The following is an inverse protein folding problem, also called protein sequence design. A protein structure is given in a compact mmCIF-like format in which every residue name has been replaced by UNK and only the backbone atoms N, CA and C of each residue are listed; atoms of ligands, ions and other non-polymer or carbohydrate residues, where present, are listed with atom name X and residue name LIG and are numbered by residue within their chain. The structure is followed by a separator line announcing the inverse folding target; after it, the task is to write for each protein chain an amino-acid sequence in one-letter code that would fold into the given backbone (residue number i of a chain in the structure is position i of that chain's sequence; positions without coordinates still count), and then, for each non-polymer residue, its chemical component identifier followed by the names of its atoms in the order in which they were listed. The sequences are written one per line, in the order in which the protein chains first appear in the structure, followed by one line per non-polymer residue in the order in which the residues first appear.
data_IF_702598575857
#
_entry.id   IF_702598575857
#
_cell.length_a   1.000
_cell.length_b   1.000
_cell.length_c   1.000
_cell.angle_alpha   90.00
_cell.angle_beta   90.00
_cell.angle_gamma   90.00
#
_symmetry.space_group_name_H-M   'P 1'
#
loop_
_entity.id
_entity.type
_entity.pdbx_description
1 polymer ?
#
# COMPACT_ATOMS: atom_id res chain seq x y z
N UNK A 1 20.43 -1.16 6.76
CA UNK A 1 20.44 -1.45 5.91
C UNK A 1 18.78 -0.63 5.40
N UNK A 2 19.21 -0.15 4.05
CA UNK A 2 18.39 0.33 3.12
C UNK A 2 18.10 -0.60 2.08
N UNK A 3 16.94 -1.35 1.49
CA UNK A 3 16.58 -2.01 0.62
C UNK A 3 15.49 -1.72 -0.43
N UNK A 4 14.98 -0.31 -0.15
CA UNK A 4 14.14 -0.06 -0.79
C UNK A 4 12.74 -0.09 -0.25
N UNK A 5 11.56 -0.32 -1.00
CA UNK A 5 10.40 -0.29 -1.35
C UNK A 5 9.92 -1.67 0.00
N UNK A 6 8.52 -1.77 0.16
CA UNK A 6 7.93 -3.34 0.31
C UNK A 6 8.53 -4.31 -0.34
N UNK A 7 8.02 -4.18 -1.45
CA UNK A 7 8.26 -5.37 -2.38
C UNK A 7 9.71 -5.32 -2.44
N UNK A 8 10.79 -4.66 -2.63
CA UNK A 8 11.94 -5.06 -2.74
C UNK A 8 12.60 -5.52 -1.29
N UNK A 9 12.16 -5.44 -0.32
CA UNK A 9 12.31 -6.35 0.90
C UNK A 9 11.93 -7.34 1.28
N UNK A 10 10.84 -7.42 0.47
CA UNK A 10 10.54 -8.94 0.23
C UNK A 10 11.04 -9.84 -0.71
N UNK A 11 11.29 -9.36 -1.57
CA UNK A 11 12.84 -10.14 -2.82
C UNK A 11 13.79 -10.23 -2.19
N UNK A 12 14.52 -9.24 -1.17
CA UNK A 12 15.76 -9.38 -0.59
C UNK A 12 15.53 -10.43 0.00
N UNK A 13 14.68 -10.48 1.48
CA UNK A 13 14.40 -11.64 2.40
C UNK A 13 14.38 -12.69 1.72
N UNK A 14 13.52 -13.17 0.54
CA UNK A 14 13.33 -14.19 -0.18
C UNK A 14 14.26 -14.76 -0.78
N UNK A 15 15.67 -14.03 -1.35
CA UNK A 15 16.93 -13.95 -1.90
C UNK A 15 17.69 -14.19 -0.99
N UNK A 16 17.99 -13.86 0.13
CA UNK A 16 19.01 -14.08 0.96
C UNK A 16 18.42 -15.45 1.82
N UNK A 17 17.37 -15.76 2.32
CA UNK A 17 16.96 -17.23 2.70
C UNK A 17 17.36 -18.66 1.75
N UNK A 18 16.99 -18.13 0.23
CA UNK A 18 17.38 -19.12 -0.62
C UNK A 18 19.04 -19.20 -0.50
N UNK A 19 19.75 -18.62 -0.14
CA UNK A 19 21.23 -18.63 -0.58
C UNK A 19 21.92 -19.22 1.63
N UNK A 20 20.90 -18.36 2.21
CA UNK A 20 21.68 -18.66 3.78
C UNK A 20 20.24 -19.39 4.05
N UNK A 21 19.87 -20.61 4.23
CA UNK A 21 18.81 -21.07 4.48
C UNK A 21 18.83 -21.08 6.46
N UNK A 22 19.57 -21.50 6.81
CA UNK A 22 19.48 -21.36 8.32
C UNK A 22 19.80 -19.87 8.85
N UNK A 23 19.55 -18.61 8.45
CA UNK A 23 19.50 -17.20 8.60
C UNK A 23 20.41 -16.45 8.17
N UNK A 24 19.44 -15.28 8.19
CA UNK A 24 20.36 -13.83 7.09
C UNK A 24 20.45 -12.41 7.46
N UNK A 25 20.76 -13.02 8.73
CA UNK A 25 21.44 -11.49 9.75
C UNK A 25 20.33 -10.69 10.08
N UNK A 26 18.67 -10.77 9.75
CA UNK A 26 17.89 -10.02 10.28
C UNK A 26 16.42 -10.36 10.88
N UNK A 27 16.48 -9.72 12.22
CA UNK A 27 15.33 -9.84 13.41
C UNK A 27 14.17 -9.93 13.59
N UNK A 28 13.70 -8.19 12.40
CA UNK A 28 12.50 -7.77 12.05
C UNK A 28 12.60 -6.94 10.77
N UNK A 29 11.33 -7.60 9.93
CA UNK A 29 10.54 -6.84 8.62
C UNK A 29 9.69 -5.80 9.65
N UNK A 30 10.14 -4.59 9.42
CA UNK A 30 8.81 -3.24 9.61
C UNK A 30 8.22 -2.74 8.68
N UNK A 31 7.04 -2.74 9.02
CA UNK A 31 5.81 -1.57 7.86
C UNK A 31 5.86 -2.12 6.43
N UNK A 32 5.46 -1.41 5.86
CA UNK A 32 4.52 -2.02 4.76
C UNK A 32 3.31 -2.75 5.03
N UNK A 33 2.54 -3.50 3.69
CA UNK A 33 1.33 -3.96 4.27
C UNK A 33 1.35 -5.12 4.19
N UNK A 34 0.06 -5.78 4.77
CA UNK A 34 -0.03 -7.44 5.58
C UNK A 34 0.58 -8.60 4.47
N UNK A 35 0.27 -8.14 3.00
CA UNK A 35 0.66 -9.34 2.11
C UNK A 35 2.27 -10.09 2.20
N UNK A 36 3.23 -8.85 1.98
CA UNK A 36 4.49 -9.71 2.25
C UNK A 36 4.63 -10.40 3.72
N UNK A 37 4.05 -10.34 4.33
CA UNK A 37 3.93 -10.96 6.02
C UNK A 37 3.45 -12.26 5.83
N UNK A 38 2.37 -12.73 5.02
CA UNK A 38 1.24 -13.62 4.76
C UNK A 38 1.81 -14.33 3.82
N UNK A 39 2.70 -13.64 2.76
CA UNK A 39 3.92 -14.57 2.29
C UNK A 39 4.99 -15.54 2.23
N UNK A 40 5.64 -14.25 3.47
CA UNK A 40 6.19 -14.98 3.93
C UNK A 40 6.25 -16.11 5.32
N UNK A 41 5.33 -15.89 5.94
CA UNK A 41 4.52 -16.99 6.41
C UNK A 41 4.47 -18.04 5.74
N UNK A 42 3.90 -17.93 4.46
CA UNK A 42 3.63 -19.12 4.02
C UNK A 42 4.67 -20.08 3.41
N UNK A 43 5.61 -19.13 3.43
CA UNK A 43 7.05 -19.47 3.05
C UNK A 43 7.64 -20.11 4.33
N UNK A 44 7.32 -20.36 5.41
CA UNK A 44 8.23 -20.77 6.88
C UNK A 44 9.48 -19.96 7.46
N UNK A 45 9.14 -18.57 6.57
CA UNK A 45 10.50 -17.87 6.38
C UNK A 45 9.81 -16.38 7.89
N UNK A 46 9.15 -16.72 8.50
CA UNK A 46 8.78 -16.04 9.99
C UNK A 46 8.97 -16.64 10.83
N UNK A 47 9.76 -15.80 11.76
CA UNK A 47 9.47 -17.04 13.44
C UNK A 47 8.07 -16.56 14.20
N UNK A 48 7.54 -17.60 14.73
CA UNK A 48 6.34 -16.96 15.42
C UNK A 48 6.99 -16.39 17.10
N UNK A 49 6.12 -15.34 17.26
CA UNK A 49 6.20 -14.53 18.49
C UNK A 49 5.11 -14.39 19.11
N UNK A 50 4.97 -15.16 20.12
CA UNK A 50 3.71 -14.62 20.97
C UNK A 50 4.12 -13.37 22.03
N UNK A 51 3.20 -12.57 21.65
CA UNK A 51 3.21 -11.09 22.57
C UNK A 51 2.64 -11.62 23.80
N UNK A 52 3.28 -10.69 24.80
CA UNK A 52 2.71 -10.63 25.96
C UNK A 52 0.96 -10.76 25.99
N UNK A 53 0.00 -10.93 27.20
CA UNK A 53 -1.33 -10.98 27.14
C UNK A 53 -1.47 -9.53 27.11
N UNK A 54 -1.01 -8.92 27.98
CA UNK A 54 -1.61 -7.33 28.54
C UNK A 54 -1.44 -6.47 26.78
N UNK A 55 -0.43 -7.30 26.25
CA UNK A 55 -0.50 -6.09 24.67
C UNK A 55 -1.49 -6.81 23.73
N UNK A 56 -1.24 -8.39 23.84
CA UNK A 56 -2.59 -9.14 22.80
C UNK A 56 -4.26 -8.66 23.36
N UNK A 57 -4.37 -8.71 24.24
CA UNK A 57 -5.41 -7.89 24.72
C UNK A 57 -5.74 -6.44 24.21
N UNK A 58 -5.29 -5.62 23.96
CA UNK A 58 -5.20 -4.34 23.38
C UNK A 58 -5.79 -4.22 21.81
N UNK A 59 -4.75 -5.56 21.42
CA UNK A 59 -4.99 -5.75 19.91
C UNK A 59 -6.08 -6.55 19.60
N UNK A 60 -7.29 -6.07 18.55
CA UNK A 60 -8.66 -7.13 18.18
C UNK A 60 -7.47 -7.78 16.86
N UNK A 61 -7.91 -9.15 17.12
CA UNK A 61 -7.43 -10.33 15.76
C UNK A 61 -7.48 -9.46 14.40
N UNK A 62 -8.75 -8.87 14.53
CA UNK A 62 -9.55 -8.52 13.31
C UNK A 62 -10.03 -7.26 13.27
N UNK A 63 -10.15 -5.81 12.42
CA UNK A 63 -10.75 -5.06 12.02
C UNK A 63 -11.23 -4.95 10.74
N UNK A 64 -12.05 -4.63 10.74
CA UNK A 64 -12.84 -4.24 9.43
C UNK A 64 -12.87 -5.28 8.27
N UNK A 65 -12.95 -6.65 8.69
CA UNK A 65 -12.19 -7.70 8.02
C UNK A 65 -10.90 -8.04 7.41
N UNK A 66 -10.09 -7.39 8.08
CA UNK A 66 -9.04 -7.58 7.73
C UNK A 66 -7.96 -8.30 9.16
N UNK A 67 -7.57 -9.07 9.06
CA UNK A 67 -6.37 -9.89 10.09
C UNK A 67 -5.51 -8.65 10.43
N UNK A 68 -5.18 -8.15 12.04
CA UNK A 68 -4.06 -7.53 12.12
C UNK A 68 -2.92 -8.42 12.57
N UNK A 69 -3.64 -9.48 13.31
CA UNK A 69 -2.49 -10.50 13.06
C UNK A 69 -2.45 -12.00 12.82
N UNK A 70 -1.67 -12.71 12.44
CA UNK A 70 -2.18 -13.71 12.11
C UNK A 70 -2.02 -14.63 13.53
N UNK A 71 -3.09 -16.60 13.24
CA UNK A 71 -3.30 -17.05 14.07
C UNK A 71 -2.56 -18.11 15.19
N UNK A 72 -1.05 -18.11 14.44
CA UNK A 72 0.33 -18.94 14.71
C UNK A 72 1.13 -17.55 15.30
N UNK A 73 0.87 -16.08 15.18
CA UNK A 73 1.95 -15.12 15.99
C UNK A 73 2.99 -14.98 14.66
N UNK A 74 3.06 -14.56 13.86
CA UNK A 74 4.11 -14.88 12.70
C UNK A 74 4.36 -13.05 12.77
N UNK A 75 3.14 -12.15 12.51
CA UNK A 75 3.57 -10.87 12.28
C UNK A 75 2.49 -10.16 13.18
N UNK A 76 2.23 -8.91 13.25
CA UNK A 76 1.38 -8.19 13.77
C UNK A 76 1.66 -6.92 13.05
N UNK A 77 -0.14 -6.42 12.72
CA UNK A 77 0.16 -4.96 12.21
C UNK A 77 0.72 -3.99 13.57
N UNK A 78 1.58 -3.11 12.75
CA UNK A 78 1.75 -1.55 13.46
C UNK A 78 1.15 -0.88 13.44
N UNK A 79 0.65 -0.28 12.76
CA UNK A 79 -0.35 0.80 11.93
C UNK A 79 -1.76 0.32 11.34
N UNK A 80 -2.90 1.12 11.71
CA UNK A 80 -4.09 0.88 10.52
C UNK A 80 -3.94 2.29 9.68
N UNK A 81 -3.65 2.52 8.65
CA UNK A 81 -3.38 3.34 7.85
C UNK A 81 -4.75 3.68 6.81
N UNK A 82 -5.91 4.23 6.80
CA UNK A 82 -6.25 5.47 5.51
C UNK A 82 -5.69 5.59 4.36
N UNK A 83 -6.76 5.21 3.10
CA UNK A 83 -6.51 5.75 1.83
C UNK A 83 -7.29 6.88 1.16
N UNK A 84 -6.73 7.42 0.33
CA UNK A 84 -7.67 8.71 -0.18
C UNK A 84 -7.18 9.75 -1.12
N UNK A 85 -8.06 10.76 -1.43
CA UNK A 85 -7.64 11.48 -2.17
C UNK A 85 -7.25 12.87 -1.66
N UNK A 86 -5.80 13.35 -2.62
CA UNK A 86 -5.07 14.33 -1.85
C UNK A 86 -5.53 15.31 -2.92
N UNK A 87 -5.70 17.16 -3.01
CA UNK A 87 -5.63 17.77 -3.82
C UNK A 87 -5.68 19.17 -3.32
N UNK A 88 -4.65 19.79 -4.20
CA UNK A 88 -4.48 21.12 -3.56
C UNK A 88 -5.69 22.25 -3.95
N UNK A 89 -6.47 22.63 -3.34
CA UNK A 89 -7.70 23.21 -4.05
C UNK A 89 -7.55 24.54 -4.47
N UNK A 90 -6.31 25.64 -4.14
CA UNK A 90 -6.16 26.93 -4.66
C UNK A 90 -5.75 26.71 -6.07
N UNK A 91 -4.89 25.50 -6.14
CA UNK A 91 -4.67 24.77 -7.96
C UNK A 91 -6.52 24.71 -8.47
N UNK A 92 -6.73 23.77 -7.89
CA UNK A 92 -8.56 23.52 -8.57
C UNK A 92 -8.85 24.62 -9.05
N UNK A 93 -9.24 25.51 -7.91
CA UNK A 93 -9.86 27.15 -8.23
C UNK A 93 -9.22 27.87 -8.99
N UNK A 94 -8.08 27.74 -9.67
CA UNK A 94 -7.55 28.52 -10.17
C UNK A 94 -7.60 28.41 -11.44
N UNK A 95 -7.14 26.87 -11.85
CA UNK A 95 -7.40 26.55 -13.13
C UNK A 95 -8.66 25.32 -13.17
N UNK A 96 -9.96 26.23 -12.68
CA UNK A 96 -11.47 25.87 -12.89
C UNK A 96 -11.45 24.58 -13.19
N UNK A 97 -10.55 23.48 -12.29
CA UNK A 97 -11.26 22.37 -12.05
C UNK A 97 -12.14 21.72 -11.04
N UNK A 98 -12.76 20.44 -11.74
CA UNK A 98 -13.88 19.83 -10.40
C UNK A 98 -12.72 19.49 -9.32
N UNK A 99 -13.55 19.09 -8.03
CA UNK A 99 -12.88 18.71 -6.96
C UNK A 99 -13.47 17.62 -6.95
N UNK A 100 -11.99 16.40 -7.02
CA UNK A 100 -12.33 15.11 -6.67
C UNK A 100 -13.24 14.52 -5.12
N UNK A 101 -13.94 13.69 -5.06
CA UNK A 101 -14.59 13.64 -3.51
C UNK A 101 -14.51 11.81 -3.73
N UNK A 102 -14.78 11.06 -5.36
CA UNK A 102 -14.61 9.75 -5.26
C UNK A 102 -13.33 8.87 -6.03
N UNK A 103 -13.11 7.61 -5.99
CA UNK A 103 -12.18 7.49 -7.04
C UNK A 103 -12.55 7.66 -8.71
N UNK A 104 -13.88 7.65 -9.03
CA UNK A 104 -14.25 8.17 -9.97
C UNK A 104 -14.29 9.21 -10.87
N UNK A 105 -14.40 10.31 -9.43
CA UNK A 105 -14.37 11.84 -10.16
C UNK A 105 -12.59 11.97 -10.85
N UNK A 106 -11.78 10.98 -10.52
CA UNK A 106 -10.51 11.02 -10.83
C UNK A 106 -10.53 10.57 -12.33
N UNK A 107 -11.66 10.09 -13.17
CA UNK A 107 -11.44 9.71 -14.39
C UNK A 107 -12.25 10.56 -15.38
N UNK A 108 -12.39 11.90 -15.11
CA UNK A 108 -12.78 12.72 -15.82
C UNK A 108 -11.85 13.98 -16.46
N UNK A 109 -12.10 13.54 -18.25
CA UNK A 109 -10.74 14.03 -18.92
C UNK A 109 -10.55 15.67 -18.31
N UNK A 110 -11.46 16.59 -18.06
CA UNK A 110 -10.64 17.70 -17.33
C UNK A 110 -9.86 17.91 -16.36
N UNK A 111 -9.70 16.57 -15.92
CA UNK A 111 -8.06 16.11 -15.07
C UNK A 111 -7.14 15.65 -15.63
N UNK A 112 -6.99 15.52 -16.93
CA UNK A 112 -6.07 15.12 -17.86
C UNK A 112 -4.78 15.34 -17.40
N UNK A 113 -3.85 15.05 -17.21
CA UNK A 113 -2.73 15.65 -16.69
C UNK A 113 -2.26 16.41 -15.83
N UNK A 114 -3.51 16.30 -14.54
CA UNK A 114 -3.93 16.78 -13.14
C UNK A 114 -3.73 15.95 -12.02
N UNK A 115 -3.28 14.41 -12.70
CA UNK A 115 -3.56 13.23 -11.31
C UNK A 115 -2.14 12.69 -11.87
N UNK A 116 -1.63 12.88 -10.24
CA UNK A 116 -0.38 12.15 -9.70
C UNK A 116 -0.90 10.43 -8.98
N UNK A 117 -0.20 10.02 -9.66
CA UNK A 117 -0.36 8.55 -8.67
C UNK A 117 1.17 7.70 -8.81
N UNK A 118 1.48 6.63 -8.10
CA UNK A 118 2.64 6.04 -8.18
C UNK A 118 2.86 4.49 -8.46
N UNK A 119 3.62 3.88 -9.09
CA UNK A 119 3.45 2.82 -9.75
C UNK A 119 3.16 1.56 -8.49
N UNK A 120 2.16 0.91 -8.88
CA UNK A 120 1.70 0.03 -7.78
C UNK A 120 2.74 -1.25 -7.48
N UNK A 121 3.48 -1.44 -8.59
CA UNK A 121 4.68 -2.42 -9.06
C UNK A 121 5.85 -2.38 -8.21
N UNK A 122 5.88 -1.08 -7.68
CA UNK A 122 7.26 -0.80 -6.64
C UNK A 122 6.95 -0.20 -5.07
N UNK A 123 5.24 0.30 -4.82
CA UNK A 123 5.44 0.97 -3.44
C UNK A 123 3.98 0.11 -3.31
N UNK A 124 4.06 -0.79 -2.45
CA UNK A 124 2.93 -1.19 -1.48
C UNK A 124 1.92 -0.30 -1.08
N UNK A 125 2.27 0.94 -0.25
CA UNK A 125 1.20 1.93 0.20
C UNK A 125 0.68 2.56 -1.69
N UNK A 126 1.21 2.31 -2.43
CA UNK A 126 1.07 2.90 -3.84
C UNK A 126 -0.21 1.57 -4.51
N UNK A 127 0.10 0.39 -4.16
CA UNK A 127 -0.68 -1.01 -4.25
C UNK A 127 -2.00 -0.60 -3.73
N UNK A 128 -2.43 -0.38 -2.50
CA UNK A 128 -3.63 -0.72 -1.62
C UNK A 128 -4.72 0.12 -2.26
N UNK A 129 -4.37 1.39 -2.33
CA UNK A 129 -5.32 2.38 -3.43
C UNK A 129 -6.09 1.52 -4.57
N UNK A 130 -5.24 0.97 -5.65
CA UNK A 130 -5.88 0.44 -6.87
C UNK A 130 -6.55 -0.77 -6.16
N UNK A 131 -6.33 -1.74 -4.83
CA UNK A 131 -6.88 -2.54 -4.54
C UNK A 131 -8.07 -2.10 -3.43
N UNK A 132 -8.45 -1.21 -3.30
CA UNK A 132 -9.45 -0.70 -2.62
C UNK A 132 -10.81 -0.21 -3.69
N UNK A 133 -10.00 0.16 -4.77
CA UNK A 133 -10.96 0.36 -5.98
C UNK A 133 -11.61 -0.97 -6.96
N UNK A 134 -11.11 -1.93 -6.95
CA UNK A 134 -11.33 -3.45 -7.13
C UNK A 134 -12.64 -3.84 -6.13
N UNK A 135 -11.79 -3.33 -4.68
CA UNK A 135 -12.97 -4.10 -3.61
C UNK A 135 -14.02 -3.59 -3.59
N UNK A 136 -13.84 -2.14 -3.71
CA UNK A 136 -15.79 -0.90 -3.69
C UNK A 136 -16.05 -1.29 -5.06
N UNK A 137 -15.56 -1.03 -6.25
CA UNK A 137 -16.12 -1.10 -7.01
C UNK A 137 -16.73 -2.66 -8.55
N UNK A 138 -15.78 -3.67 -8.05
CA UNK A 138 -15.61 -4.69 -8.11
C UNK A 138 -14.55 -5.08 -9.50
N UNK A 139 -14.23 -5.96 -10.01
CA UNK A 139 -13.49 -6.40 -11.24
C UNK A 139 -13.78 -5.23 -12.26
N UNK A 140 -14.65 -5.25 -12.90
CA UNK A 140 -14.70 -5.13 -14.39
C UNK A 140 -15.21 -3.36 -14.03
N UNK A 141 -16.06 -2.93 -13.02
CA UNK A 141 -16.17 -1.38 -13.10
C UNK A 141 -14.84 -0.79 -12.48
N UNK A 142 -14.21 -1.41 -11.39
CA UNK A 142 -12.70 -1.12 -10.39
C UNK A 142 -11.82 -1.11 -12.00
N UNK A 143 -11.60 -1.93 -12.55
CA UNK A 143 -10.46 -1.57 -13.92
C UNK A 143 -10.69 -0.20 -14.73
N UNK A 144 -12.22 -0.26 -15.18
CA UNK A 144 -12.42 0.90 -16.33
C UNK A 144 -11.83 1.83 -15.15
N UNK A 145 -12.30 2.34 -13.42
CA UNK A 145 -11.64 3.29 -13.22
C UNK A 145 -10.10 3.58 -13.39
N UNK A 146 -9.43 2.08 -12.72
CA UNK A 146 -8.06 2.78 -12.96
C UNK A 146 -7.46 3.13 -14.08
N UNK A 147 -7.80 2.22 -15.27
CA UNK A 147 -7.76 2.60 -16.29
C UNK A 147 -7.64 4.27 -16.95
N UNK A 148 -9.08 4.41 -16.56
CA UNK A 148 -9.49 6.27 -17.13
C UNK A 148 -8.72 7.00 -16.28
N UNK A 149 -8.69 6.75 -14.52
CA UNK A 149 -7.49 6.91 -14.01
C UNK A 149 -5.93 7.79 -14.33
N UNK A 150 -5.78 6.24 -15.03
CA UNK A 150 -4.17 6.05 -15.33
C UNK A 150 -4.12 6.72 -16.60
N UNK A 151 -5.01 7.21 -17.32
CA UNK A 151 -4.58 8.01 -18.54
C UNK A 151 -4.57 9.62 -18.41
N UNK A 152 -5.69 9.82 -17.08
CA UNK A 152 -5.14 11.35 -16.74
C UNK A 152 -3.50 11.60 -16.18
N UNK A 153 -3.43 10.05 -15.74
CA UNK A 153 -2.26 10.29 -14.64
C UNK A 153 -1.15 11.21 -15.49
N UNK A 154 -0.37 12.43 -14.79
CA UNK A 154 0.83 12.79 -15.70
C UNK A 154 1.85 11.66 -15.39
N UNK A 155 2.38 10.79 -14.82
CA UNK A 155 3.21 10.38 -14.48
C UNK A 155 3.25 9.39 -13.05
N UNK A 156 3.61 8.19 -13.47
CA UNK A 156 3.65 7.62 -11.84
C UNK A 156 5.29 7.66 -11.32
N UNK A 157 4.88 8.08 -10.16
CA UNK A 157 6.40 8.53 -9.40
C UNK A 157 6.49 6.74 -8.71
N UNK A 158 7.97 6.58 -8.55
CA UNK A 158 8.79 5.22 -8.50
C UNK A 158 8.34 4.99 -7.10
N UNK A 159 8.21 6.40 -6.04
CA UNK A 159 7.61 6.13 -4.75
C UNK A 159 6.89 6.65 -4.16
N UNK A 160 5.65 6.21 -3.50
CA UNK A 160 4.40 6.58 -3.09
C UNK A 160 4.49 8.09 -2.16
N UNK A 161 5.36 8.42 -1.23
CA UNK A 161 6.08 10.04 -0.70
C UNK A 161 6.06 10.58 -1.82
N UNK A 162 6.32 10.79 -3.10
CA UNK A 162 6.33 11.42 -4.00
C UNK A 162 4.89 12.50 -4.69
N UNK A 163 3.79 11.25 -4.86
CA UNK A 163 2.40 12.38 -4.55
C UNK A 163 2.02 13.05 -4.44
N UNK A 164 1.97 12.84 -2.65
CA UNK A 164 1.48 13.86 -1.59
C UNK A 164 2.41 15.24 -1.96
N UNK A 165 3.60 15.29 -2.29
CA UNK A 165 4.61 16.02 -2.21
C UNK A 165 4.32 17.06 -3.55
N UNK A 166 3.86 16.21 -4.17
CA UNK A 166 3.83 16.88 -5.72
C UNK A 166 1.90 17.38 -5.78
N UNK A 167 1.96 17.48 -4.97
CA UNK A 167 0.46 17.65 -4.99
C UNK A 167 0.33 19.45 -4.00
N UNK A 168 1.33 18.99 -2.84
CA UNK A 168 1.62 20.55 -2.15
C UNK A 168 2.40 21.45 -2.71
N UNK A 169 3.14 21.84 -3.61
CA UNK A 169 3.88 22.86 -4.72
C UNK A 169 3.00 23.06 -5.75
#
# INVERSE_FOLDING_TARGET
MDVGGTSDVLRFIKSEFSNKPDGIDIDLMFGGGSDPYLELSRANLLAPYQLPDSLLSAIPQKAGGFPLYDADYHWYGATMAGFGIIFNKRVMQRMRLPNPKTWEDLTDPALFSWVGSADPRKSGSAHMPFEIILQAYGWERGWQIITALGANARSFANTGSQVPKDVTT
#
